data_IF_371346968758
#
_entry.id   IF_371346968758
#
_cell.length_a   1.000
_cell.length_b   1.000
_cell.length_c   1.000
_cell.angle_alpha   90.00
_cell.angle_beta   90.00
_cell.angle_gamma   90.00
#
_symmetry.space_group_name_H-M   'P 1'
#
loop_
_entity.id
_entity.type
_entity.pdbx_description
1 polymer ?
#
# COMPACT_ATOMS: atom_id res chain seq x y z
N UNK A 1 5.38 -14.70 40.67
CA UNK A 1 6.20 -15.72 39.51
C UNK A 1 5.44 -17.10 39.25
N UNK A 2 4.85 -17.65 38.63
CA UNK A 2 3.97 -18.62 38.74
C UNK A 2 4.65 -20.07 37.53
N UNK A 3 4.74 -21.02 38.70
CA UNK A 3 5.54 -22.03 38.12
C UNK A 3 5.09 -22.41 36.98
N UNK A 4 5.82 -22.69 35.74
CA UNK A 4 5.40 -23.35 34.33
C UNK A 4 5.42 -24.75 34.85
N UNK A 5 4.21 -25.25 35.42
CA UNK A 5 4.15 -26.97 35.48
C UNK A 5 4.26 -27.51 34.29
N UNK A 6 4.96 -28.62 34.00
CA UNK A 6 5.01 -29.46 32.61
C UNK A 6 3.57 -30.03 33.06
N UNK A 7 2.87 -30.08 31.69
CA UNK A 7 1.22 -30.66 31.54
C UNK A 7 1.79 -31.84 30.36
N UNK A 8 1.66 -32.98 30.78
CA UNK A 8 1.90 -33.91 29.71
C UNK A 8 0.54 -34.03 28.69
N UNK A 9 -0.86 -34.13 29.18
CA UNK A 9 -2.04 -33.39 28.37
C UNK A 9 -1.92 -32.39 27.29
N UNK A 10 -1.14 -31.79 27.54
CA UNK A 10 -0.95 -30.54 26.54
C UNK A 10 -0.02 -30.72 25.31
N UNK A 11 -1.09 -30.67 24.28
CA UNK A 11 -1.17 -30.93 22.74
C UNK A 11 0.43 -30.13 22.26
N UNK A 12 1.01 -31.17 22.06
CA UNK A 12 2.51 -30.51 21.26
C UNK A 12 2.27 -29.39 20.47
N UNK A 13 1.52 -29.61 19.61
CA UNK A 13 1.07 -28.43 18.64
C UNK A 13 1.15 -27.20 19.34
N UNK A 14 0.50 -27.01 20.39
CA UNK A 14 0.54 -25.99 20.80
C UNK A 14 1.68 -25.39 21.49
N UNK A 15 2.63 -25.53 21.90
CA UNK A 15 3.90 -25.12 21.79
C UNK A 15 4.76 -25.01 21.16
N UNK A 16 4.83 -25.31 19.63
CA UNK A 16 5.41 -25.16 18.36
C UNK A 16 4.82 -24.09 17.60
N UNK A 17 3.56 -23.65 17.66
CA UNK A 17 2.63 -22.24 17.31
C UNK A 17 4.23 -20.82 16.76
N UNK A 18 4.77 -20.97 18.17
CA UNK A 18 5.46 -19.56 17.34
C UNK A 18 6.96 -20.04 17.16
N UNK A 19 7.69 -21.01 16.85
CA UNK A 19 8.28 -21.44 16.25
C UNK A 19 8.62 -22.09 15.13
N UNK A 20 9.70 -21.27 14.24
CA UNK A 20 9.80 -21.72 13.38
C UNK A 20 10.65 -23.69 12.52
N UNK A 21 9.36 -24.03 12.10
CA UNK A 21 9.63 -25.32 11.97
C UNK A 21 11.27 -25.43 10.63
N UNK A 22 11.90 -26.37 10.96
CA UNK A 22 13.39 -26.22 10.10
C UNK A 22 13.25 -26.90 9.01
N UNK A 23 12.34 -27.88 9.01
CA UNK A 23 11.44 -28.99 8.37
C UNK A 23 9.59 -28.60 8.48
N UNK A 24 9.60 -27.97 7.79
CA UNK A 24 7.95 -27.83 7.99
C UNK A 24 7.10 -28.94 7.39
N UNK A 25 6.03 -29.75 7.76
CA UNK A 25 5.34 -30.52 7.41
C UNK A 25 4.19 -29.75 6.06
N UNK A 26 3.71 -30.98 5.02
CA UNK A 26 3.03 -29.87 4.10
C UNK A 26 1.70 -29.25 4.76
N UNK A 27 0.94 -29.45 5.99
CA UNK A 27 0.45 -28.55 6.64
C UNK A 27 1.13 -27.08 7.64
N UNK A 28 2.47 -27.07 7.94
CA UNK A 28 3.11 -26.10 8.65
C UNK A 28 3.54 -25.46 7.37
N UNK A 29 3.72 -25.53 6.53
CA UNK A 29 4.33 -25.11 4.97
C UNK A 29 2.86 -24.11 4.42
N UNK A 30 1.95 -24.66 4.83
CA UNK A 30 0.71 -23.89 4.54
C UNK A 30 0.24 -22.72 5.32
N UNK A 31 0.90 -22.61 6.51
CA UNK A 31 0.23 -21.83 7.22
C UNK A 31 1.27 -20.78 7.46
N UNK A 32 2.68 -21.30 6.95
CA UNK A 32 3.97 -19.97 6.14
C UNK A 32 3.77 -19.11 4.82
N UNK A 33 2.58 -20.20 3.97
CA UNK A 33 2.49 -19.28 2.83
C UNK A 33 0.97 -18.22 3.23
N UNK A 34 0.37 -18.94 4.20
CA UNK A 34 -0.98 -17.91 4.21
C UNK A 34 -0.11 -16.72 5.25
N UNK A 35 0.64 -16.78 6.12
CA UNK A 35 1.10 -15.92 7.12
C UNK A 35 2.12 -14.85 5.44
N UNK A 36 2.78 -15.33 4.97
CA UNK A 36 3.94 -14.49 4.29
C UNK A 36 3.16 -13.57 3.37
N UNK A 37 1.68 -14.56 2.78
CA UNK A 37 0.70 -13.60 1.97
C UNK A 37 0.07 -12.36 3.05
N UNK A 38 -0.01 -12.79 3.68
CA UNK A 38 -0.67 -11.81 4.70
C UNK A 38 -0.17 -10.58 5.07
N UNK A 39 1.52 -10.47 5.60
CA UNK A 39 2.12 -9.64 5.58
C UNK A 39 3.08 -8.94 4.26
N UNK A 40 2.96 -10.28 3.16
CA UNK A 40 2.95 -9.20 1.77
C UNK A 40 1.90 -8.08 1.40
N UNK A 41 0.81 -8.51 2.04
CA UNK A 41 -0.46 -7.37 1.28
C UNK A 41 -0.18 -6.17 2.20
N UNK A 42 0.06 -6.21 3.68
CA UNK A 42 0.17 -5.18 4.94
C UNK A 42 1.00 -4.64 4.59
N UNK A 43 2.83 -4.85 3.83
CA UNK A 43 3.78 -4.03 3.32
C UNK A 43 3.41 -3.63 2.54
N UNK A 44 2.31 -3.82 1.22
CA UNK A 44 1.97 -3.20 -0.12
C UNK A 44 1.22 -1.91 1.08
N UNK A 45 -0.09 -2.25 1.23
CA UNK A 45 -0.80 -1.32 2.03
C UNK A 45 0.23 0.08 2.51
N UNK A 46 1.20 -0.68 3.74
CA UNK A 46 1.79 0.36 4.00
C UNK A 46 2.59 1.27 3.05
N UNK A 47 3.11 0.62 2.61
CA UNK A 47 3.92 1.62 1.17
C UNK A 47 3.06 2.39 0.58
N UNK A 48 1.84 1.77 0.02
CA UNK A 48 0.91 2.73 -0.53
C UNK A 48 0.77 3.59 0.18
N UNK A 49 0.08 3.39 1.21
CA UNK A 49 -0.31 4.58 1.96
C UNK A 49 0.94 5.77 2.50
N UNK A 50 2.23 5.61 2.49
CA UNK A 50 3.66 6.27 2.90
C UNK A 50 3.44 6.84 1.32
N UNK A 51 3.66 6.62 0.47
CA UNK A 51 3.42 7.36 -0.72
C UNK A 51 3.04 8.02 -1.15
N UNK A 52 1.28 7.95 -0.64
CA UNK A 52 0.52 9.01 -0.88
C UNK A 52 0.56 10.08 0.40
N UNK A 53 0.71 9.31 1.30
CA UNK A 53 1.19 10.72 2.24
C UNK A 53 1.86 12.07 2.02
N UNK A 54 3.24 11.14 1.81
CA UNK A 54 4.71 12.26 1.15
C UNK A 54 3.88 12.36 -0.37
N UNK A 55 3.32 12.38 -1.30
CA UNK A 55 2.96 12.61 -2.50
C UNK A 55 2.00 14.35 -2.07
N UNK A 56 0.97 13.91 -1.18
CA UNK A 56 -0.10 15.18 -0.56
C UNK A 56 0.46 15.99 0.46
N UNK A 57 1.96 16.09 0.96
CA UNK A 57 2.68 17.01 1.25
C UNK A 57 3.36 17.64 0.18
N UNK A 58 4.08 16.97 -0.64
CA UNK A 58 4.84 17.83 -1.76
C UNK A 58 3.92 18.57 -2.51
N UNK A 59 2.46 18.07 -3.16
CA UNK A 59 1.79 18.43 -3.93
C UNK A 59 0.88 19.56 -3.36
N UNK A 60 0.99 20.74 -3.16
CA UNK A 60 0.01 21.59 -2.86
C UNK A 60 -1.18 22.05 -4.18
N UNK A 61 -2.18 22.01 -3.38
CA UNK A 61 -3.77 22.63 -4.32
C UNK A 61 -3.04 23.17 -5.30
N UNK A 62 -2.94 23.73 -6.50
CA UNK A 62 -2.66 24.57 -7.55
C UNK A 62 -4.52 25.85 -7.71
N UNK A 63 -3.90 26.72 -7.36
CA UNK A 63 -4.70 27.74 -7.99
C UNK A 63 -4.67 28.15 -9.28
N UNK A 64 -5.41 27.14 -10.22
CA UNK A 64 -5.91 27.45 -11.19
C UNK A 64 -7.12 28.30 -11.63
N UNK A 65 -6.97 29.22 -12.61
CA UNK A 65 -8.64 29.81 -13.46
C UNK A 65 -8.67 29.28 -14.56
N UNK A 66 -10.14 29.40 -14.80
CA UNK A 66 -10.61 29.41 -16.15
C UNK A 66 -9.87 30.53 -17.27
N UNK A 67 -8.99 29.22 -18.41
CA UNK A 67 -8.16 30.18 -18.84
C UNK A 67 -6.89 30.47 -19.27
N UNK A 68 -6.33 29.80 -17.81
CA UNK A 68 -4.82 29.53 -18.13
C UNK A 68 -4.36 28.32 -18.75
N UNK A 69 -3.28 28.20 -19.24
CA UNK A 69 -2.22 27.29 -20.30
C UNK A 69 -1.66 26.83 -18.97
N UNK A 70 -1.76 25.53 -19.09
CA UNK A 70 -1.26 24.41 -17.69
C UNK A 70 -0.78 23.32 -18.35
N UNK A 71 0.14 23.13 -17.60
CA UNK A 71 1.20 21.34 -18.49
C UNK A 71 0.50 20.39 -17.36
N UNK A 72 0.16 19.31 -17.46
CA UNK A 72 -0.16 18.10 -17.26
C UNK A 72 1.23 17.42 -16.71
N UNK A 73 2.28 17.28 -15.78
CA UNK A 73 3.32 16.37 -15.61
C UNK A 73 2.44 15.14 -14.82
N UNK A 74 2.52 13.92 -15.65
CA UNK A 74 1.97 12.49 -15.36
C UNK A 74 2.16 11.80 -13.75
N UNK A 75 2.58 12.82 -12.78
CA UNK A 75 3.32 12.80 -11.31
C UNK A 75 1.39 12.40 -10.79
N UNK A 76 0.58 11.88 -11.22
CA UNK A 76 -0.76 11.61 -10.28
C UNK A 76 -0.66 11.01 -9.10
N UNK A 77 -0.76 11.58 -8.57
CA UNK A 77 -0.69 11.08 -7.00
C UNK A 77 -2.15 10.29 -6.66
N UNK A 78 -2.55 9.70 -7.92
CA UNK A 78 -4.33 8.80 -7.46
C UNK A 78 -3.53 7.81 -8.01
N UNK A 79 -2.60 7.36 -8.74
CA UNK A 79 -2.13 6.31 -9.34
C UNK A 79 -1.46 5.50 -8.65
N UNK A 80 -1.30 5.34 -7.10
CA UNK A 80 0.00 4.84 -6.54
C UNK A 80 -0.30 3.65 -6.80
N UNK A 81 -1.51 2.81 -6.32
CA UNK A 81 -1.79 1.39 -6.61
C UNK A 81 -1.91 0.88 -7.78
N UNK A 82 -0.60 -0.08 -8.11
CA UNK A 82 -0.94 -1.00 -9.10
C UNK A 82 0.12 -0.72 -10.56
N UNK A 83 0.00 -1.55 -11.01
CA UNK A 83 1.32 -0.90 -12.22
C UNK A 83 0.75 -0.83 -13.37
N UNK A 84 0.29 0.89 -13.12
CA UNK A 84 0.08 1.56 -14.70
C UNK A 84 0.97 2.38 -15.31
N UNK A 85 2.00 1.35 -16.14
CA UNK A 85 2.60 2.09 -16.89
C UNK A 85 2.18 3.54 -17.80
N UNK A 86 1.81 4.52 -17.34
CA UNK A 86 1.81 5.71 -17.79
C UNK A 86 2.63 6.21 -18.84
N UNK A 87 2.02 5.75 -20.25
CA UNK A 87 2.42 6.18 -21.63
C UNK A 87 2.98 8.16 -21.07
N UNK A 88 3.55 8.25 -21.19
CA UNK A 88 4.01 9.83 -21.11
C UNK A 88 3.51 10.18 -22.55
N UNK A 89 2.15 11.10 -22.39
CA UNK A 89 1.78 11.53 -23.53
C UNK A 89 1.55 13.48 -23.51
N UNK A 90 2.75 13.59 -22.98
CA UNK A 90 2.77 15.11 -23.51
C UNK A 90 3.10 15.61 -24.33
N UNK A 91 1.56 16.02 -24.77
CA UNK A 91 1.05 17.27 -26.32
C UNK A 91 0.46 18.30 -25.62
N UNK A 92 1.83 19.23 -25.86
CA UNK A 92 1.20 21.02 -25.88
C UNK A 92 0.48 21.30 -24.35
N UNK A 93 0.53 22.81 -24.36
CA UNK A 93 -0.18 23.05 -23.15
C UNK A 93 -1.62 23.13 -23.27
N UNK A 94 -2.13 22.92 -22.41
CA UNK A 94 -3.85 23.04 -22.30
C UNK A 94 -4.67 24.14 -21.44
N UNK A 95 -5.51 24.21 -22.47
CA UNK A 95 -6.44 25.71 -22.03
C UNK A 95 -7.29 25.29 -20.87
N UNK A 96 -7.73 25.54 -19.94
CA UNK A 96 -8.15 25.31 -18.71
C UNK A 96 -9.75 26.03 -19.04
N UNK A 97 -10.59 24.91 -19.61
CA UNK A 97 -12.15 25.22 -19.92
C UNK A 97 -12.97 25.37 -18.46
N UNK A 98 -13.00 24.53 -18.13
CA UNK A 98 -13.85 24.46 -16.11
C UNK A 98 -13.42 24.01 -15.76
N UNK A 99 -13.64 24.01 -14.27
CA UNK A 99 -12.96 23.88 -12.88
C UNK A 99 -14.54 22.92 -12.51
N UNK A 100 -14.37 22.47 -11.41
CA UNK A 100 -15.01 21.23 -10.86
C UNK A 100 -14.79 21.10 -9.19
N UNK A 101 -15.75 21.12 -8.52
CA UNK A 101 -15.37 21.43 -7.09
C UNK A 101 -15.12 22.73 -6.44
N UNK A 102 -14.18 22.74 -5.15
CA UNK A 102 -14.57 23.95 -4.42
C UNK A 102 -13.63 25.40 -5.29
N UNK A 103 -12.66 25.30 -6.62
CA UNK A 103 -12.59 26.21 -7.31
C UNK A 103 -12.90 26.01 -8.42
N UNK A 104 -14.44 26.06 -8.48
CA UNK A 104 -15.54 26.39 -9.94
C UNK A 104 -15.85 27.22 -9.74
N UNK A 105 -15.73 28.46 -10.21
CA UNK A 105 -16.47 30.01 -10.52
C UNK A 105 -17.23 29.61 -11.42
#
# INVERSE_FOLDING_TARGET
MLEKGWNPRRRYDTLKKDLVDINPTASSFKIILDKERHYSNRFMQDSFKYAKERCDKIHKLPDFKVGDLVLASTLSCNNIEGPTKFTYSFSEPFLISALHGPHAV
#
